data_IF_327733508305
#
_entry.id   IF_327733508305
#
_cell.length_a   1.000
_cell.length_b   1.000
_cell.length_c   1.000
_cell.angle_alpha   90.00
_cell.angle_beta   90.00
_cell.angle_gamma   90.00
#
_symmetry.space_group_name_H-M   'P 1'
#
loop_
_entity.id
_entity.type
_entity.pdbx_description
1 polymer ?
#
# COMPACT_ATOMS: atom_id res chain seq x y z
N UNK A 1 -5.81 1.72 -21.33
CA UNK A 1 -5.28 3.13 -21.43
C UNK A 1 -4.83 3.62 -19.97
N UNK A 2 -5.28 3.68 -18.74
CA UNK A 2 -4.88 4.12 -17.45
C UNK A 2 -3.77 3.71 -16.77
N UNK A 3 -3.17 2.06 -17.32
CA UNK A 3 -2.85 1.09 -16.59
C UNK A 3 -1.06 1.48 -17.35
N UNK A 4 -1.31 1.75 -19.00
CA UNK A 4 -0.09 2.30 -19.68
C UNK A 4 0.71 3.99 -19.07
N UNK A 5 -0.07 4.93 -18.30
CA UNK A 5 -0.07 6.16 -17.73
C UNK A 5 0.76 6.08 -16.57
N UNK A 6 -0.09 5.82 -15.82
CA UNK A 6 0.18 4.96 -14.62
C UNK A 6 1.47 4.60 -14.44
N UNK A 7 2.03 3.64 -15.35
CA UNK A 7 3.06 2.56 -15.41
C UNK A 7 4.22 3.58 -15.26
N UNK A 8 3.45 4.91 -16.49
CA UNK A 8 4.62 5.76 -16.81
C UNK A 8 5.37 6.63 -15.82
N UNK A 9 4.45 7.08 -14.98
CA UNK A 9 4.49 7.88 -13.34
C UNK A 9 5.30 7.27 -12.77
N UNK A 10 4.97 5.89 -12.58
CA UNK A 10 5.90 4.97 -11.21
C UNK A 10 7.20 4.45 -12.00
N UNK A 11 7.50 4.62 -13.03
CA UNK A 11 8.90 4.12 -13.80
C UNK A 11 9.87 4.98 -13.93
N UNK A 12 9.25 6.08 -13.74
CA UNK A 12 9.90 7.47 -14.03
C UNK A 12 10.30 8.15 -12.95
N UNK A 13 9.17 8.02 -11.94
CA UNK A 13 9.43 8.66 -10.21
C UNK A 13 10.14 7.60 -9.78
N UNK A 14 10.48 6.40 -9.48
CA UNK A 14 10.91 5.71 -8.70
C UNK A 14 12.16 4.86 -9.46
N UNK A 15 12.04 4.77 -10.98
CA UNK A 15 13.36 3.92 -11.83
C UNK A 15 14.10 5.49 -12.49
N UNK A 16 13.44 6.05 -13.03
CA UNK A 16 14.10 7.93 -13.83
C UNK A 16 14.45 6.44 -15.21
N UNK A 17 13.61 5.86 -15.57
CA UNK A 17 13.86 4.73 -16.82
C UNK A 17 12.68 5.52 -17.89
N UNK A 18 13.10 6.62 -18.92
CA UNK A 18 12.56 7.02 -19.90
C UNK A 18 12.80 6.15 -21.44
N UNK A 19 11.44 5.24 -20.99
CA UNK A 19 11.17 4.41 -22.99
C UNK A 19 9.69 4.65 -23.17
N UNK A 20 10.05 4.54 -24.80
CA UNK A 20 8.90 4.90 -25.57
C UNK A 20 7.49 3.72 -25.01
N UNK A 21 6.39 4.91 -25.37
CA UNK A 21 4.93 4.07 -24.78
C UNK A 21 4.84 2.79 -25.62
N UNK A 22 5.41 2.38 -26.52
CA UNK A 22 4.96 1.57 -27.52
C UNK A 22 5.87 -0.19 -26.72
N UNK A 23 6.89 0.39 -26.32
CA UNK A 23 7.74 -0.74 -25.55
C UNK A 23 7.15 -1.18 -24.69
N UNK A 24 6.92 -0.08 -23.58
CA UNK A 24 6.14 0.18 -22.28
C UNK A 24 5.33 -1.19 -22.26
N UNK A 25 4.05 -0.62 -23.51
CA UNK A 25 3.05 -1.14 -23.53
C UNK A 25 3.18 -3.19 -24.02
N UNK A 26 4.08 -3.20 -24.87
CA UNK A 26 4.11 -4.30 -25.33
C UNK A 26 4.97 -5.31 -24.60
N UNK A 27 5.88 -4.68 -24.09
CA UNK A 27 6.06 -5.65 -22.45
C UNK A 27 5.75 -5.81 -21.83
N UNK A 28 4.33 -5.07 -20.89
CA UNK A 28 3.64 -5.57 -19.73
C UNK A 28 2.50 -6.30 -20.05
N UNK A 29 2.44 -5.96 -21.64
CA UNK A 29 1.24 -6.84 -22.23
C UNK A 29 1.58 -8.52 -22.12
N UNK A 30 2.87 -8.15 -22.87
CA UNK A 30 3.87 -9.75 -23.00
C UNK A 30 3.85 -10.44 -21.64
N UNK A 31 4.29 -9.51 -20.76
CA UNK A 31 4.61 -10.07 -19.43
C UNK A 31 3.03 -10.37 -18.73
N UNK A 32 2.12 -10.03 -18.63
CA UNK A 32 0.91 -10.88 -18.48
C UNK A 32 0.12 -11.48 -19.50
N UNK A 33 -0.08 -11.78 -21.01
CA UNK A 33 -0.49 -12.75 -21.32
C UNK A 33 -0.01 -13.86 -21.49
N UNK A 34 1.28 -14.26 -21.40
CA UNK A 34 2.12 -15.15 -20.92
C UNK A 34 1.48 -16.75 -20.30
N UNK A 35 1.74 -16.02 -19.08
CA UNK A 35 1.31 -16.71 -17.68
C UNK A 35 -0.53 -17.01 -18.49
N UNK A 36 -1.11 -16.46 -18.76
CA UNK A 36 -2.63 -16.47 -19.11
C UNK A 36 -2.99 -17.43 -19.97
N UNK A 37 -2.04 -17.09 -20.99
CA UNK A 37 -2.03 -18.04 -22.23
C UNK A 37 -1.96 -19.80 -21.58
N UNK A 38 -0.60 -19.61 -21.43
CA UNK A 38 0.20 -21.45 -20.10
C UNK A 38 -0.92 -21.77 -19.60
N UNK A 39 -1.58 -21.03 -18.88
CA UNK A 39 -2.56 -21.43 -17.89
C UNK A 39 -4.03 -21.69 -18.27
N UNK A 40 -4.35 -20.98 -19.62
CA UNK A 40 -5.64 -21.34 -20.28
C UNK A 40 -5.15 -22.56 -21.19
N UNK A 41 -4.31 -23.13 -21.44
CA UNK A 41 -4.14 -23.87 -22.52
C UNK A 41 -3.96 -25.15 -21.20
N UNK A 42 -3.42 -25.49 -20.29
CA UNK A 42 -3.18 -26.50 -19.13
C UNK A 42 -4.44 -26.79 -18.48
N UNK A 43 -4.70 -25.60 -18.14
CA UNK A 43 -5.74 -25.62 -16.93
C UNK A 43 -7.47 -24.92 -17.13
N UNK A 44 -8.17 -25.83 -18.23
CA UNK A 44 -9.15 -25.58 -18.30
C UNK A 44 -10.24 -25.38 -17.80
N UNK A 45 -10.25 -26.03 -16.45
CA UNK A 45 -11.20 -26.14 -15.59
C UNK A 45 -11.18 -25.53 -14.63
N UNK A 46 -9.96 -25.14 -14.29
CA UNK A 46 -9.28 -24.27 -12.87
C UNK A 46 -9.11 -23.28 -12.94
N UNK A 47 -9.76 -22.13 -13.85
CA UNK A 47 -9.44 -20.45 -13.90
C UNK A 47 -9.92 -19.99 -12.89
N UNK A 48 -11.11 -20.46 -12.35
CA UNK A 48 -11.36 -19.65 -10.65
C UNK A 48 -10.62 -19.88 -9.92
N UNK A 49 -9.18 -20.61 -9.18
CA UNK A 49 -8.64 -20.37 -8.79
C UNK A 49 -7.48 -19.23 -8.83
N UNK A 50 -7.14 -19.42 -10.18
CA UNK A 50 -6.23 -17.93 -10.95
C UNK A 50 -6.59 -16.83 -10.65
N UNK A 51 -7.63 -16.44 -10.33
CA UNK A 51 -9.04 -15.42 -10.67
C UNK A 51 -8.63 -15.11 -9.20
N UNK A 52 -8.80 -16.36 -8.28
CA UNK A 52 -9.04 -15.73 -6.79
C UNK A 52 -7.47 -15.49 -6.19
N UNK A 53 -6.52 -16.35 -6.66
CA UNK A 53 -4.90 -15.78 -6.75
C UNK A 53 -4.85 -14.38 -7.00
N UNK A 54 -5.13 -13.96 -7.94
CA UNK A 54 -5.05 -12.68 -8.37
C UNK A 54 -5.81 -11.96 -7.41
N UNK A 55 -7.01 -12.04 -6.95
CA UNK A 55 -7.57 -10.86 -6.31
C UNK A 55 -6.64 -10.85 -4.65
N UNK A 56 -6.12 -12.29 -4.39
CA UNK A 56 -5.11 -11.91 -2.82
C UNK A 56 -4.32 -10.86 -3.70
N UNK A 57 -3.45 -11.09 -4.31
CA UNK A 57 -1.99 -10.33 -5.13
C UNK A 57 -2.32 -8.62 -5.02
N UNK A 58 -3.67 -8.55 -5.60
CA UNK A 58 -4.26 -7.26 -5.61
C UNK A 58 -4.65 -6.38 -4.09
N UNK A 59 -5.52 -7.41 -3.20
CA UNK A 59 -5.13 -7.12 -2.32
C UNK A 59 -3.71 -6.76 -1.16
N UNK A 60 -3.34 -7.34 -1.45
CA UNK A 60 -2.03 -7.36 -0.54
C UNK A 60 -0.80 -6.27 -1.34
N UNK A 61 -1.46 -5.30 -2.08
CA UNK A 61 -1.42 -4.27 -2.86
C UNK A 61 -1.60 -2.98 -2.59
N UNK A 62 -3.24 -2.98 -2.48
CA UNK A 62 -3.85 -2.19 -2.21
C UNK A 62 -3.55 -1.10 -0.76
N UNK A 63 -3.09 -1.72 0.32
CA UNK A 63 -3.05 -0.99 1.54
C UNK A 63 -1.67 -0.48 0.93
N UNK A 64 -0.39 -1.08 0.44
CA UNK A 64 0.62 -0.10 0.11
C UNK A 64 0.54 1.07 -0.53
N UNK A 65 -0.34 0.67 -1.39
CA UNK A 65 -0.62 2.22 -2.43
C UNK A 65 -1.41 3.32 -2.01
N UNK A 66 -2.15 3.02 -0.75
CA UNK A 66 -3.27 3.39 -0.32
C UNK A 66 -2.27 4.80 1.02
N UNK A 67 -1.72 3.88 1.88
CA UNK A 67 -1.42 4.55 2.65
C UNK A 67 -0.06 5.44 2.69
N UNK A 68 0.60 5.71 2.23
CA UNK A 68 1.57 6.89 1.07
C UNK A 68 0.70 7.68 0.23
N UNK A 69 -0.28 7.39 -0.31
CA UNK A 69 -1.37 8.54 -0.81
C UNK A 69 -2.24 9.26 0.33
N UNK A 70 -2.62 8.91 1.05
CA UNK A 70 -3.38 9.31 2.88
C UNK A 70 -2.19 10.04 3.07
N UNK A 71 -1.04 9.78 4.05
CA UNK A 71 0.14 10.66 3.96
C UNK A 71 0.46 11.68 3.01
N UNK A 72 0.39 11.51 2.04
CA UNK A 72 0.91 13.05 0.68
C UNK A 72 -0.26 13.81 0.74
N UNK A 73 -1.62 13.46 0.61
CA UNK A 73 -2.71 13.94 0.81
C UNK A 73 -3.11 15.45 1.92
N UNK A 74 -2.25 14.54 3.09
CA UNK A 74 -2.43 14.61 4.42
C UNK A 74 -1.53 16.10 4.91
N UNK A 75 -0.11 16.05 4.05
CA UNK A 75 1.01 16.86 4.42
C UNK A 75 0.84 18.18 3.62
N UNK A 76 1.23 19.05 4.18
CA UNK A 76 1.28 20.50 3.99
C UNK A 76 2.67 20.67 3.37
N UNK A 77 3.62 19.64 3.27
CA UNK A 77 4.60 19.44 2.24
C UNK A 77 4.67 19.93 1.13
N UNK A 78 3.45 18.43 0.80
CA UNK A 78 3.45 18.13 -0.41
C UNK A 78 1.98 18.51 -0.92
N UNK A 79 0.98 19.00 -0.70
CA UNK A 79 -0.45 19.62 -0.99
C UNK A 79 -0.26 21.03 -1.25
N UNK A 80 0.32 21.47 0.34
CA UNK A 80 0.92 23.38 0.19
C UNK A 80 -0.84 23.76 1.07
N UNK A 81 -1.42 24.57 0.41
CA UNK A 81 -3.09 25.38 0.59
C UNK A 81 -3.87 24.19 0.12
N UNK A 82 -3.73 23.52 -0.38
CA UNK A 82 -4.94 22.07 -0.69
C UNK A 82 -4.70 20.97 0.33
N UNK A 83 -4.00 20.99 1.22
CA UNK A 83 -4.12 20.19 2.34
C UNK A 83 -5.75 19.95 2.67
N UNK A 84 -5.73 18.32 2.99
CA UNK A 84 -7.17 18.11 3.26
C UNK A 84 -7.94 18.11 4.63
N UNK A 85 -8.65 18.84 4.76
CA UNK A 85 -9.25 19.70 6.18
C UNK A 85 -9.70 18.13 7.16
N UNK A 86 -9.38 18.83 8.13
CA UNK A 86 -9.22 17.87 9.49
C UNK A 86 -10.70 16.79 9.10
N UNK A 87 -12.30 17.52 9.00
CA UNK A 87 -12.93 16.26 9.01
C UNK A 87 -13.19 15.53 7.42
N UNK A 88 -12.18 16.04 6.34
CA UNK A 88 -12.25 15.20 5.48
C UNK A 88 -11.14 14.01 5.41
N UNK A 89 -9.69 14.21 6.38
CA UNK A 89 -9.00 13.54 6.61
C UNK A 89 -9.10 12.02 7.73
N UNK A 90 -10.30 12.54 8.08
CA UNK A 90 -10.95 11.96 9.53
C UNK A 90 -11.75 10.19 8.24
N UNK A 91 -12.81 11.03 7.73
CA UNK A 91 -13.52 10.21 6.20
C UNK A 91 -12.41 9.00 5.96
N UNK A 92 -11.38 9.75 4.96
CA UNK A 92 -10.76 9.05 4.13
C UNK A 92 -10.15 8.06 4.70
N UNK A 93 -9.38 8.44 5.84
CA UNK A 93 -8.91 7.22 7.34
C UNK A 93 -9.89 6.54 7.41
N UNK A 94 -10.80 6.68 7.96
CA UNK A 94 -12.38 5.56 8.16
C UNK A 94 -12.33 4.46 7.02
N UNK A 95 -12.63 5.06 5.75
CA UNK A 95 -12.59 4.53 4.48
C UNK A 95 -11.52 3.47 4.08
N UNK A 96 -10.39 4.14 4.35
CA UNK A 96 -9.02 3.60 4.24
C UNK A 96 -8.92 2.29 5.16
N UNK A 97 -9.41 2.56 6.75
CA UNK A 97 -9.68 1.13 7.55
C UNK A 97 -10.49 0.25 7.05
N UNK A 98 -11.15 0.33 6.12
CA UNK A 98 -12.52 -0.54 6.11
C UNK A 98 -11.99 -1.24 5.13
N UNK A 99 -11.62 -0.55 3.94
CA UNK A 99 -10.89 -1.56 2.42
C UNK A 99 -9.90 -2.10 3.31
N UNK A 100 -8.79 -2.02 3.96
CA UNK A 100 -7.77 -2.53 4.98
C UNK A 100 -8.54 -3.63 5.25
N UNK A 101 -9.02 -3.84 6.37
CA UNK A 101 -9.80 -5.08 6.72
C UNK A 101 -10.46 -5.65 5.93
N UNK A 102 -11.34 -5.59 4.71
CA UNK A 102 -11.69 -6.33 3.70
C UNK A 102 -10.42 -6.63 3.63
N UNK A 103 -10.01 -6.14 3.01
CA UNK A 103 -8.54 -6.69 2.29
C UNK A 103 -8.03 -8.11 2.67
N UNK A 104 -7.38 -7.72 3.92
CA UNK A 104 -7.23 -8.76 4.73
C UNK A 104 -8.04 -9.41 5.17
N UNK A 105 -9.21 -9.86 5.24
CA UNK A 105 -10.16 -10.82 5.41
C UNK A 105 -10.21 -11.41 4.24
N UNK A 106 -10.27 -10.92 3.17
CA UNK A 106 -10.04 -11.46 1.39
C UNK A 106 -8.82 -12.51 1.71
N UNK A 107 -8.31 -11.86 2.15
CA UNK A 107 -6.60 -12.79 2.19
C UNK A 107 -6.63 -14.36 3.15
N UNK A 108 -6.96 -13.51 4.54
CA UNK A 108 -7.68 -14.63 5.17
C UNK A 108 -8.01 -15.89 4.80
N UNK A 109 -9.07 -15.75 4.23
CA UNK A 109 -10.16 -16.84 3.52
C UNK A 109 -9.88 -17.88 2.24
N UNK A 110 -9.00 -16.98 1.69
CA UNK A 110 -8.49 -17.96 0.71
C UNK A 110 -6.90 -18.33 0.71
N UNK A 111 -6.38 -17.81 1.83
CA UNK A 111 -4.95 -18.87 1.32
C UNK A 111 -5.12 -19.41 2.74
N UNK A 112 -5.72 -19.31 4.37
CA UNK A 112 -5.69 -19.83 4.93
C UNK A 112 -6.72 -21.04 5.48
N UNK A 113 -7.35 -21.45 4.52
CA UNK A 113 -8.46 -22.44 4.85
C UNK A 113 -8.24 -23.75 3.91
N UNK A 114 -7.82 -23.70 2.79
CA UNK A 114 -7.84 -24.91 2.26
C UNK A 114 -6.15 -25.26 1.64
N UNK A 115 -5.81 -26.36 2.39
CA UNK A 115 -4.11 -26.81 1.76
C UNK A 115 -3.90 -27.97 2.54
N UNK A 116 -2.42 -28.33 2.72
CA UNK A 116 -2.02 -28.72 3.41
C UNK A 116 -1.13 -28.28 4.35
N UNK A 117 -0.81 -29.11 5.15
CA UNK A 117 -0.12 -28.30 7.06
C UNK A 117 1.33 -27.53 5.90
N UNK A 118 2.10 -27.85 5.85
CA UNK A 118 3.43 -26.83 5.14
C UNK A 118 3.18 -25.86 4.19
N UNK A 119 1.36 -25.73 3.86
CA UNK A 119 1.34 -24.41 2.92
C UNK A 119 0.66 -23.56 3.69
N UNK A 120 0.24 -23.87 5.16
CA UNK A 120 -0.56 -23.20 6.15
C UNK A 120 0.73 -22.56 6.56
N UNK A 121 1.33 -23.15 7.26
CA UNK A 121 2.75 -22.48 7.46
C UNK A 121 3.26 -21.54 7.40
N UNK A 122 3.79 -21.61 5.85
CA UNK A 122 4.32 -21.10 4.96
C UNK A 122 3.25 -19.44 4.58
N UNK A 123 2.35 -19.75 4.55
CA UNK A 123 1.26 -18.86 3.96
C UNK A 123 0.94 -17.86 5.37
N UNK A 124 0.90 -18.72 6.55
CA UNK A 124 0.40 -17.59 7.52
C UNK A 124 1.85 -17.00 7.94
N UNK A 125 2.56 -17.30 7.90
CA UNK A 125 4.08 -16.42 8.00
C UNK A 125 4.40 -15.29 7.31
N UNK A 126 3.54 -15.80 6.00
CA UNK A 126 3.82 -14.61 5.02
C UNK A 126 2.54 -13.01 5.25
N UNK A 127 1.33 -13.45 5.83
CA UNK A 127 0.12 -12.91 5.94
C UNK A 127 0.94 -12.62 7.32
N UNK A 128 1.36 -12.91 8.40
CA UNK A 128 2.01 -12.30 9.39
C UNK A 128 3.07 -10.85 9.19
N UNK A 129 3.82 -11.43 8.26
CA UNK A 129 4.57 -10.32 7.69
C UNK A 129 3.84 -9.29 7.47
N UNK A 130 2.90 -9.46 6.15
CA UNK A 130 2.38 -8.52 5.43
C UNK A 130 1.75 -7.65 6.46
N UNK A 131 0.69 -8.21 7.61
CA UNK A 131 -0.19 -7.49 8.62
C UNK A 131 0.94 -6.80 9.25
N UNK A 132 2.12 -7.35 9.70
CA UNK A 132 2.96 -6.26 10.56
C UNK A 132 4.04 -5.28 10.03
N UNK A 133 4.11 -5.49 8.10
CA UNK A 133 4.65 -4.23 7.07
C UNK A 133 3.12 -3.16 7.39
N UNK A 134 1.79 -3.82 7.07
CA UNK A 134 0.93 -3.13 7.14
C UNK A 134 0.58 -2.02 8.15
N UNK A 135 0.58 -2.36 9.47
CA UNK A 135 0.41 -2.23 10.55
C UNK A 135 1.36 -1.24 11.21
N UNK A 136 2.64 -1.71 10.74
CA UNK A 136 3.86 -0.45 10.35
C UNK A 136 3.45 0.89 10.14
N UNK A 137 3.25 0.78 8.70
CA UNK A 137 2.56 1.92 8.21
C UNK A 137 1.95 2.86 8.39
N UNK A 138 0.99 2.14 9.23
CA UNK A 138 -0.32 2.34 9.74
C UNK A 138 -0.14 3.37 10.93
N UNK A 139 0.97 2.48 11.39
CA UNK A 139 1.37 3.62 12.54
C UNK A 139 2.34 4.36 12.88
N UNK A 140 2.86 4.34 11.45
CA UNK A 140 4.06 5.77 11.42
C UNK A 140 3.78 6.90 11.11
N UNK A 141 2.67 7.34 10.93
CA UNK A 141 1.82 8.46 10.99
C UNK A 141 1.41 8.95 12.40
N UNK A 142 0.94 7.90 13.02
CA UNK A 142 0.36 8.13 14.70
C UNK A 142 2.18 8.81 14.88
N UNK A 143 3.10 7.55 15.37
CA UNK A 143 4.20 7.96 15.72
C UNK A 143 4.90 8.94 15.32
N UNK A 144 4.72 9.87 13.54
CA UNK A 144 5.59 10.86 13.43
C UNK A 144 4.71 12.15 13.94
N UNK A 145 3.54 11.93 14.45
CA UNK A 145 2.82 12.77 15.20
C UNK A 145 3.23 12.72 16.10
N UNK A 146 3.05 12.19 17.45
CA UNK A 146 3.70 11.88 18.71
C UNK A 146 5.40 12.22 19.13
N UNK A 147 6.16 12.04 17.96
CA UNK A 147 7.59 12.64 17.87
C UNK A 147 7.72 14.12 17.63
N UNK A 148 6.66 14.59 16.36
CA UNK A 148 6.66 15.77 16.63
C UNK A 148 5.94 16.48 17.59
N UNK A 149 5.19 16.20 18.27
CA UNK A 149 4.51 16.21 19.71
C UNK A 149 5.32 16.66 20.83
N UNK A 150 6.14 15.39 20.94
CA UNK A 150 7.31 15.54 21.99
C UNK A 150 8.61 16.45 20.75
N UNK A 151 9.04 16.62 20.13
CA UNK A 151 10.24 17.53 19.83
C UNK A 151 9.94 18.96 20.14
N UNK A 152 8.30 19.33 20.25
CA UNK A 152 7.91 20.79 20.38
C UNK A 152 7.50 20.90 21.96
N UNK A 153 7.24 19.88 22.36
CA UNK A 153 7.40 20.11 23.86
C UNK A 153 8.92 20.20 24.62
N UNK A 154 9.44 19.48 24.37
CA UNK A 154 11.24 19.77 24.40
C UNK A 154 12.01 20.68 24.10
N UNK A 155 11.56 21.15 23.03
CA UNK A 155 12.11 22.68 22.49
C UNK A 155 11.53 24.13 23.10
N UNK A 156 10.25 23.83 23.59
CA UNK A 156 9.64 25.09 24.35
C UNK A 156 9.47 24.76 25.55
N UNK A 157 10.03 23.47 26.19
CA UNK A 157 10.57 23.71 27.61
C UNK A 157 12.05 24.40 27.91
N UNK A 158 12.86 23.88 27.08
CA UNK A 158 14.47 24.29 27.07
C UNK A 158 14.31 25.67 26.51
N UNK A 159 13.19 26.82 25.88
CA UNK A 159 13.28 27.98 25.42
C UNK A 159 12.90 28.71 26.53
N UNK A 160 11.97 28.36 27.53
CA UNK A 160 11.13 28.80 28.56
C UNK A 160 11.88 28.75 29.64
N UNK A 161 13.03 27.54 30.10
CA UNK A 161 14.50 27.84 31.03
C UNK A 161 14.69 28.60 31.17
N UNK A 162 15.45 29.41 29.45
CA UNK A 162 16.71 30.22 29.01
C UNK A 162 15.96 31.86 29.34
N UNK A 163 14.87 32.08 29.17
CA UNK A 163 13.73 33.17 29.68
C UNK A 163 14.01 33.30 30.90
N UNK A 164 13.56 32.34 31.79
CA UNK A 164 13.74 32.61 33.48
C UNK A 164 14.92 32.83 33.87
N UNK A 165 15.93 32.78 33.28
CA UNK A 165 17.66 32.67 33.94
C UNK A 165 18.02 33.87 33.56
N UNK A 166 17.53 35.64 33.13
CA UNK A 166 17.58 36.66 32.77
C UNK A 166 16.71 36.98 33.89
#
# INVERSE_FOLDING_TARGET
MTGTYAGQFVMEGFLNLHWARWKRVLLTRSVAMVPCVIIAIVAVNSLDYLDEYINVEQSMLLPFSLIPLLHATSSKTVMGDFKNSIPGAIVVWIIAIVVVVVNVYFIISTVVFPGKWWQHTFASLGVLIYLCIVLLYAFYPLLDLLWKKYKSRCFKSRVLHLQMNK
#
